data_IF_729222258462
#
_entry.id   IF_729222258462
#
_cell.length_a   1.000
_cell.length_b   1.000
_cell.length_c   1.000
_cell.angle_alpha   90.00
_cell.angle_beta   90.00
_cell.angle_gamma   90.00
#
_symmetry.space_group_name_H-M   'P 1'
#
loop_
_entity.id
_entity.type
_entity.pdbx_description
1 polymer ?
#
# COMPACT_ATOMS: atom_id res chain seq x y z
N UNK A 1 0.75 -12.63 8.31
CA UNK A 1 0.01 -12.47 9.43
C UNK A 1 -0.01 -11.04 9.54
N UNK A 2 0.34 -9.57 9.83
CA UNK A 2 0.29 -8.51 9.51
C UNK A 2 -1.07 -8.24 8.39
N UNK A 3 -1.26 -8.47 7.26
CA UNK A 3 -2.58 -8.14 6.46
C UNK A 3 -3.27 -9.11 6.56
N UNK A 4 -2.99 -10.04 7.33
CA UNK A 4 -4.52 -11.13 7.22
C UNK A 4 -4.87 -11.71 5.88
N UNK A 5 -4.27 -12.06 4.94
CA UNK A 5 -4.81 -12.29 3.97
C UNK A 5 -5.37 -13.75 3.96
N UNK A 6 -5.99 -14.02 3.25
CA UNK A 6 -7.26 -15.39 2.92
C UNK A 6 -7.09 -15.67 1.81
N UNK A 7 -7.13 -17.22 1.33
CA UNK A 7 -7.79 -17.33 -0.14
C UNK A 7 -9.40 -16.78 -0.98
N UNK A 8 -9.62 -15.77 0.07
CA UNK A 8 -10.76 -15.22 -0.53
C UNK A 8 -10.24 -13.86 -1.08
N UNK A 9 -9.23 -13.38 -0.64
CA UNK A 9 -8.84 -11.77 -0.86
C UNK A 9 -8.35 -11.90 -2.47
N UNK A 10 -8.40 -10.78 -3.16
CA UNK A 10 -7.42 -9.95 -3.91
C UNK A 10 -6.40 -9.62 -3.22
N UNK A 11 -5.16 -9.40 -3.86
CA UNK A 11 -3.90 -8.66 -3.59
C UNK A 11 -3.61 -8.17 -4.87
N UNK A 12 -3.34 -6.44 -4.39
CA UNK A 12 -2.33 -5.82 -5.32
C UNK A 12 -1.66 -5.51 -4.65
N UNK A 13 -0.17 -6.00 -5.56
CA UNK A 13 1.28 -5.42 -4.58
C UNK A 13 1.61 -4.49 -5.84
N UNK A 14 2.46 -4.16 -4.89
CA UNK A 14 3.20 -2.59 -5.45
C UNK A 14 4.68 -3.01 -5.40
N UNK A 15 5.51 -2.76 -6.56
CA UNK A 15 6.56 -2.94 -6.46
C UNK A 15 7.16 -4.41 -6.10
N UNK A 16 7.17 -5.36 -6.79
CA UNK A 16 6.94 -6.89 -5.97
C UNK A 16 8.98 -7.22 -5.93
N UNK A 17 9.61 -5.97 -7.03
CA UNK A 17 11.00 -6.95 -6.99
C UNK A 17 11.27 -7.76 -8.00
N UNK A 18 12.05 -8.30 -7.12
CA UNK A 18 12.68 -10.04 -7.70
C UNK A 18 11.36 -10.91 -6.83
N UNK A 19 9.89 -10.57 -6.65
CA UNK A 19 9.37 -11.76 -6.12
C UNK A 19 9.26 -12.03 -4.69
N UNK A 20 10.45 -12.12 -4.31
CA UNK A 20 10.09 -12.29 -2.54
C UNK A 20 8.69 -12.50 -1.67
N UNK A 21 8.48 -11.43 -1.46
CA UNK A 21 7.17 -11.28 -0.91
C UNK A 21 5.78 -11.67 -1.81
N UNK A 22 5.77 -11.61 -3.43
CA UNK A 22 4.77 -12.11 -4.12
C UNK A 22 4.67 -13.84 -3.94
N UNK A 23 5.56 -14.34 -3.95
CA UNK A 23 5.35 -15.78 -3.63
C UNK A 23 4.76 -16.44 -2.15
N UNK A 24 4.90 -15.45 -1.26
CA UNK A 24 3.99 -15.87 0.05
C UNK A 24 2.63 -15.05 -0.40
N UNK A 25 2.34 -14.11 -0.58
CA UNK A 25 0.95 -13.82 -1.59
C UNK A 25 0.86 -14.84 -2.26
N UNK A 26 0.99 -15.25 -3.22
CA UNK A 26 0.28 -15.84 -4.08
C UNK A 26 -0.07 -17.49 -3.14
N UNK A 27 0.78 -17.83 -2.41
CA UNK A 27 0.57 -18.90 -1.57
C UNK A 27 -0.82 -18.53 -0.74
N UNK A 28 -1.10 -17.53 -0.46
CA UNK A 28 -1.79 -17.12 0.95
C UNK A 28 -3.01 -16.49 0.34
N UNK A 29 -2.77 -15.68 -1.11
CA UNK A 29 -4.25 -15.28 -1.56
C UNK A 29 -5.03 -16.02 -2.78
N UNK A 30 -6.22 -15.69 -3.07
CA UNK A 30 -6.74 -16.42 -3.85
C UNK A 30 -6.57 -15.65 -5.39
N UNK A 31 -5.97 -14.13 -5.29
CA UNK A 31 -5.73 -13.93 -6.85
C UNK A 31 -4.82 -12.40 -6.25
N UNK A 32 -3.43 -12.56 -6.95
CA UNK A 32 -2.66 -11.42 -7.03
C UNK A 32 -2.15 -10.81 -8.26
N UNK A 33 -2.17 -9.26 -8.12
CA UNK A 33 -2.05 -8.57 -9.21
C UNK A 33 -0.58 -8.04 -8.81
N UNK A 34 0.47 -7.72 -9.44
CA UNK A 34 1.67 -7.24 -9.14
C UNK A 34 2.29 -6.07 -10.10
N UNK A 35 2.31 -4.86 -9.34
CA UNK A 35 2.46 -3.95 -10.62
C UNK A 35 4.08 -3.55 -10.46
N UNK A 36 4.75 -3.65 -11.09
CA UNK A 36 6.40 -2.88 -11.40
C UNK A 36 6.71 -2.42 -12.52
N UNK A 37 7.33 -1.38 -12.12
CA UNK A 37 7.87 -0.01 -13.20
C UNK A 37 9.32 -0.54 -13.57
N UNK A 38 10.21 -1.33 -13.28
CA UNK A 38 11.41 -1.74 -14.14
C UNK A 38 11.22 -3.03 -15.28
N UNK A 39 11.06 -2.57 -15.89
CA UNK A 39 11.16 -3.87 -16.68
C UNK A 39 11.94 -4.92 -16.97
N UNK A 40 13.29 -4.62 -16.70
CA UNK A 40 14.15 -5.64 -16.25
C UNK A 40 14.33 -6.43 -15.23
N UNK A 41 13.23 -5.92 -14.39
CA UNK A 41 12.80 -7.25 -13.44
C UNK A 41 11.59 -8.39 -14.44
N UNK A 42 11.06 -7.97 -15.03
CA UNK A 42 10.00 -8.31 -15.76
C UNK A 42 10.27 -10.07 -15.92
N UNK A 43 11.25 -10.75 -16.44
CA UNK A 43 11.63 -11.99 -16.63
C UNK A 43 12.18 -12.52 -15.70
N UNK A 44 12.89 -11.91 -14.58
CA UNK A 44 13.03 -12.53 -13.18
C UNK A 44 11.74 -12.60 -12.86
N UNK A 45 11.01 -12.32 -12.59
CA UNK A 45 9.14 -12.15 -12.27
C UNK A 45 8.36 -13.76 -13.20
N UNK A 46 8.74 -13.89 -13.98
CA UNK A 46 8.23 -14.51 -15.01
C UNK A 46 8.65 -16.20 -14.41
N UNK A 47 9.98 -16.21 -14.36
CA UNK A 47 10.79 -16.85 -13.98
C UNK A 47 10.90 -17.61 -11.90
N UNK A 48 10.73 -16.22 -10.95
CA UNK A 48 10.44 -16.74 -9.66
C UNK A 48 9.16 -16.68 -9.48
N UNK A 49 8.12 -16.63 -10.04
CA UNK A 49 6.51 -17.05 -10.51
C UNK A 49 5.64 -17.99 -10.89
N UNK A 50 6.68 -18.81 -11.51
CA UNK A 50 6.13 -19.16 -12.70
C UNK A 50 5.41 -20.77 -12.38
N UNK A 51 5.65 -21.15 -10.90
CA UNK A 51 4.62 -21.51 -10.50
C UNK A 51 3.59 -21.53 -9.58
N UNK A 52 3.01 -20.24 -10.05
CA UNK A 52 2.13 -19.67 -9.73
C UNK A 52 0.91 -19.67 -10.32
N UNK A 53 0.03 -19.71 -10.90
CA UNK A 53 -1.68 -19.70 -11.81
C UNK A 53 -2.48 -18.62 -11.09
N UNK A 54 -2.11 -17.93 -10.22
CA UNK A 54 -2.87 -16.80 -9.24
C UNK A 54 -2.15 -15.48 -9.45
N UNK A 55 -1.57 -15.72 -10.42
CA UNK A 55 -0.54 -13.87 -10.06
C UNK A 55 -0.77 -13.33 -11.64
N UNK A 56 -0.62 -12.06 -12.20
CA UNK A 56 -0.40 -11.26 -12.73
C UNK A 56 0.02 -10.12 -12.79
N UNK A 57 1.26 -10.37 -13.32
CA UNK A 57 2.75 -9.19 -13.25
C UNK A 57 2.23 -8.12 -14.52
N UNK A 58 1.96 -6.40 -13.94
CA UNK A 58 2.10 -5.95 -15.01
C UNK A 58 2.73 -4.53 -15.00
N UNK A 59 4.04 -4.26 -16.09
CA UNK A 59 4.75 -3.47 -16.30
C UNK A 59 4.41 -2.05 -16.06
N UNK A 60 4.41 -1.60 -15.55
CA UNK A 60 3.72 0.06 -15.74
C UNK A 60 4.22 0.85 -14.01
N UNK A 61 4.16 1.80 -14.24
CA UNK A 61 4.41 3.15 -13.06
C UNK A 61 2.67 2.86 -12.31
N UNK A 62 2.64 2.58 -10.98
CA UNK A 62 1.76 2.61 -10.04
C UNK A 62 0.96 3.38 -10.14
N UNK A 63 1.65 4.90 -10.13
CA UNK A 63 0.97 6.14 -9.93
C UNK A 63 0.46 6.72 -11.30
N UNK A 64 0.59 6.27 -12.27
CA UNK A 64 -0.52 5.88 -13.87
C UNK A 64 -1.33 4.82 -14.18
N UNK A 65 -1.21 3.85 -13.23
CA UNK A 65 -2.19 2.86 -13.33
C UNK A 65 -3.51 3.45 -12.37
N UNK A 66 -4.71 3.36 -13.31
CA UNK A 66 -5.99 3.25 -12.96
C UNK A 66 -6.71 1.78 -12.07
N UNK A 67 -5.62 2.49 -10.45
CA UNK A 67 -6.41 1.42 -9.12
C UNK A 67 -8.04 0.85 -9.35
N UNK A 68 -8.88 1.81 -9.84
CA UNK A 68 -10.07 1.21 -9.61
C UNK A 68 -10.71 0.40 -10.75
N UNK A 69 -10.32 1.05 -12.00
CA UNK A 69 -9.66 -0.40 -13.35
C UNK A 69 -9.65 -1.41 -13.53
N UNK A 70 -8.16 -1.96 -12.45
CA UNK A 70 -7.56 -2.84 -12.23
C UNK A 70 -8.48 -3.45 -11.14
N UNK A 71 -8.61 -3.20 -10.12
CA UNK A 71 -9.52 -4.02 -9.01
C UNK A 71 -10.49 -4.06 -9.64
N UNK A 72 -11.32 -3.64 -10.89
CA UNK A 72 -12.97 -4.39 -11.80
C UNK A 72 -12.76 -5.25 -12.26
N UNK A 73 -11.57 -5.40 -12.90
CA UNK A 73 -10.94 -6.29 -13.79
C UNK A 73 -10.53 -7.90 -12.92
N UNK A 74 -9.91 -7.34 -12.18
CA UNK A 74 -8.98 -8.79 -11.79
C UNK A 74 -9.54 -9.23 -10.05
N UNK A 75 -9.93 -7.75 -8.84
CA UNK A 75 -10.76 -8.77 -8.05
C UNK A 75 -12.50 -10.28 -8.23
N UNK A 76 -12.99 -9.56 -8.93
CA UNK A 76 -14.14 -10.59 -8.98
C UNK A 76 -14.92 -10.31 -7.76
N UNK A 77 -15.22 -9.61 -7.25
CA UNK A 77 -16.01 -9.04 -6.14
C UNK A 77 -15.18 -9.81 -4.54
N UNK A 78 -13.95 -9.94 -4.63
CA UNK A 78 -13.16 -10.23 -3.83
C UNK A 78 -12.75 -9.26 -2.75
N UNK A 79 -12.77 -9.34 -1.52
CA UNK A 79 -11.93 -8.06 -0.56
C UNK A 79 -10.31 -8.08 -0.82
N UNK A 80 -10.48 -6.44 -1.24
CA UNK A 80 -9.23 -5.61 -2.13
C UNK A 80 -8.14 -5.27 -0.70
N UNK A 81 -7.24 -6.28 -0.99
CA UNK A 81 -5.87 -5.89 0.24
C UNK A 81 -4.70 -5.26 -0.40
N UNK A 82 -4.14 -4.44 -0.19
CA UNK A 82 -2.57 -3.77 -0.80
C UNK A 82 -1.36 -3.98 0.15
N UNK A 83 -0.28 -4.28 -0.80
CA UNK A 83 0.41 -4.78 0.02
C UNK A 83 1.88 -4.35 -0.50
N UNK A 84 2.71 -3.85 0.17
CA UNK A 84 3.74 -3.25 -0.57
C UNK A 84 5.18 -3.16 0.77
N UNK A 85 6.21 -3.28 -0.09
CA UNK A 85 8.12 -2.81 0.57
C UNK A 85 7.90 -1.33 -0.18
N UNK A 86 7.44 -0.20 0.44
CA UNK A 86 7.19 1.08 -0.72
C UNK A 86 8.75 1.58 -1.17
N UNK A 87 9.44 2.18 -1.98
CA UNK A 87 10.66 2.91 -2.43
C UNK A 87 9.91 4.08 -2.02
N UNK A 88 10.93 4.93 -0.72
CA UNK A 88 10.93 5.72 0.31
C UNK A 88 10.32 7.35 -0.52
N UNK A 89 11.10 7.26 -1.56
CA UNK A 89 10.53 8.46 -2.35
C UNK A 89 9.46 8.74 -2.89
N UNK A 90 8.53 7.75 -3.20
CA UNK A 90 6.96 7.76 -3.72
C UNK A 90 6.60 6.89 -2.73
N UNK A 91 6.37 7.01 -1.33
CA UNK A 91 5.38 6.16 -0.21
C UNK A 91 4.38 7.40 -0.12
N UNK A 92 4.62 8.77 0.30
CA UNK A 92 3.28 9.80 0.44
C UNK A 92 2.39 9.44 -0.83
N UNK A 93 2.96 9.90 -2.42
CA UNK A 93 1.63 9.36 -3.82
C UNK A 93 1.24 8.56 -3.67
N UNK A 94 1.82 7.01 -3.58
CA UNK A 94 1.38 6.32 -3.63
C UNK A 94 0.10 5.93 -2.43
N UNK A 95 0.27 6.38 -1.23
CA UNK A 95 -0.66 5.85 -0.14
C UNK A 95 -1.90 7.30 -0.17
N UNK A 96 -1.60 8.58 -0.68
CA UNK A 96 -2.73 9.17 -1.08
C UNK A 96 -3.41 9.25 -2.00
N UNK A 97 -2.85 8.82 -3.18
CA UNK A 97 -3.48 7.99 -4.37
C UNK A 97 -4.51 7.25 -3.79
N UNK A 98 -4.02 6.61 -3.33
CA UNK A 98 -5.16 4.96 -2.49
C UNK A 98 -6.00 5.41 -1.82
N UNK A 99 -5.90 6.78 -1.19
CA UNK A 99 -7.32 7.25 -0.46
C UNK A 99 -8.10 8.36 -1.07
N UNK A 100 -7.43 8.76 -1.69
CA UNK A 100 -8.41 9.79 -2.20
C UNK A 100 -9.27 9.41 -3.71
N UNK A 101 -8.67 8.14 -4.30
CA UNK A 101 -9.47 7.87 -5.23
C UNK A 101 -10.57 7.06 -5.12
N UNK A 102 -11.16 6.61 -3.37
CA UNK A 102 -12.08 6.04 -3.13
C UNK A 102 -11.83 4.56 -3.71
N UNK A 103 -10.59 4.16 -3.54
CA UNK A 103 -11.02 2.99 -3.56
C UNK A 103 -11.47 1.65 -2.59
N UNK A 104 -12.46 1.21 -2.81
CA UNK A 104 -12.76 -0.11 -1.85
C UNK A 104 -11.66 -1.06 -1.41
N UNK A 105 -10.50 -0.57 -0.25
CA UNK A 105 -9.74 -1.40 0.27
C UNK A 105 -10.66 -1.75 1.64
N UNK A 106 -10.17 -3.25 1.44
CA UNK A 106 -10.66 -4.10 2.99
C UNK A 106 -8.99 -3.75 3.78
N UNK A 107 -8.01 -3.52 3.54
CA UNK A 107 -7.25 -3.00 4.05
C UNK A 107 -5.42 -2.84 3.28
N UNK A 108 -4.53 -2.21 4.22
CA UNK A 108 -3.30 -1.71 3.51
C UNK A 108 -2.21 -1.81 4.27
N UNK A 109 -1.28 -3.07 4.08
CA UNK A 109 -0.11 -3.33 4.71
C UNK A 109 1.34 -2.87 3.99
N UNK A 110 1.75 -1.64 4.78
CA UNK A 110 3.04 -1.36 3.73
C UNK A 110 4.22 -1.55 4.15
N UNK A 111 5.18 -1.42 3.90
CA UNK A 111 6.35 -1.09 4.50
C UNK A 111 7.71 -0.04 3.78
N UNK A 112 7.38 0.81 4.91
CA UNK A 112 7.67 2.42 4.82
C UNK A 112 8.79 2.74 5.66
N UNK A 113 9.63 3.75 5.34
CA UNK A 113 10.55 4.69 6.53
C UNK A 113 10.03 4.82 7.95
N UNK A 114 10.25 4.54 8.62
CA UNK A 114 9.59 4.88 9.98
C UNK A 114 9.25 6.10 10.40
N UNK A 115 10.04 6.93 9.74
CA UNK A 115 9.26 8.63 9.84
C UNK A 115 8.55 8.77 9.69
N UNK A 116 7.98 8.11 8.06
CA UNK A 116 6.66 8.37 7.63
C UNK A 116 6.06 7.69 8.39
N UNK A 117 6.21 6.38 9.33
CA UNK A 117 4.81 5.82 9.83
C UNK A 117 4.78 6.57 10.87
N UNK A 118 5.40 7.13 11.27
CA UNK A 118 5.27 7.98 13.05
C UNK A 118 4.67 8.90 12.49
N UNK A 119 4.67 10.17 11.08
CA UNK A 119 4.26 10.46 10.99
C UNK A 119 2.47 10.61 10.32
N UNK A 120 2.39 9.02 9.52
CA UNK A 120 0.84 9.15 9.71
C UNK A 120 0.18 8.69 10.83
N UNK A 121 0.98 8.35 11.94
CA UNK A 121 -0.06 8.12 13.43
C UNK A 121 0.53 9.30 14.22
N UNK A 122 0.37 10.26 13.73
CA UNK A 122 1.29 11.58 14.46
C UNK A 122 -0.51 11.95 15.14
N UNK A 123 -0.35 12.60 16.20
CA UNK A 123 -1.85 12.73 16.81
C UNK A 123 -2.03 14.26 16.47
N UNK A 124 -2.78 15.27 16.58
CA UNK A 124 -2.99 16.45 16.32
C UNK A 124 -2.35 17.37 17.59
N UNK A 125 -1.70 18.76 17.46
CA UNK A 125 -0.74 19.18 17.93
C UNK A 125 0.54 18.90 17.96
N UNK A 126 0.98 17.49 17.53
CA UNK A 126 2.59 17.33 17.45
C UNK A 126 3.09 17.67 16.41
N UNK A 127 4.79 17.95 16.88
CA UNK A 127 5.27 18.16 15.12
C UNK A 127 5.30 17.32 13.74
N UNK A 128 5.30 16.15 14.19
CA UNK A 128 5.26 15.50 13.01
C UNK A 128 3.83 15.01 11.99
N UNK A 129 2.52 15.68 12.92
CA UNK A 129 1.27 15.84 12.40
C UNK A 129 1.24 17.16 11.51
N UNK A 130 0.74 16.17 10.17
CA UNK A 130 0.45 16.96 9.05
C UNK A 130 -0.45 16.43 7.86
N UNK A 131 -0.35 16.66 6.56
CA UNK A 131 -1.44 16.36 5.53
C UNK A 131 -1.45 14.77 5.21
N UNK A 132 -0.74 14.38 5.53
CA UNK A 132 -0.69 12.84 5.63
C UNK A 132 -1.11 12.16 6.58
N UNK A 133 -0.74 12.76 8.26
CA UNK A 133 -1.64 11.91 9.29
C UNK A 133 -3.10 12.44 8.87
N UNK A 134 -3.73 13.48 8.40
CA UNK A 134 -4.54 13.90 8.68
C UNK A 134 -5.64 12.90 7.45
N UNK A 135 -4.98 13.18 6.09
CA UNK A 135 -5.50 12.25 5.04
C UNK A 135 -5.71 10.76 5.36
N UNK A 136 -4.83 10.30 5.48
CA UNK A 136 -4.35 8.71 5.99
C UNK A 136 -5.37 8.21 7.53
N UNK A 137 -5.75 9.21 8.70
CA UNK A 137 -6.55 9.10 9.69
C UNK A 137 -7.56 9.51 9.32
N UNK A 138 -8.18 10.28 8.27
CA UNK A 138 -9.96 10.25 7.64
C UNK A 138 -10.09 9.46 7.19
N UNK A 139 -9.78 8.37 6.22
CA UNK A 139 -10.31 7.18 5.90
C UNK A 139 -9.51 5.47 6.09
N UNK A 140 -8.86 5.74 7.37
CA UNK A 140 -8.51 4.63 7.89
C UNK A 140 -7.38 4.42 9.36
N UNK A 141 -8.04 3.65 10.34
CA UNK A 141 -7.15 3.11 11.20
C UNK A 141 -5.70 2.95 11.33
N UNK A 142 -4.25 3.85 11.29
CA UNK A 142 -3.08 2.88 11.89
C UNK A 142 -2.41 2.76 12.18
N UNK A 143 -1.94 1.42 12.09
CA UNK A 143 -1.33 0.38 13.46
C UNK A 143 0.17 0.35 12.40
N UNK A 144 1.02 0.77 13.67
CA UNK A 144 2.86 0.23 13.47
C UNK A 144 2.60 -1.29 13.86
N UNK A 145 2.26 -2.35 13.12
CA UNK A 145 2.96 -3.65 13.33
C UNK A 145 3.94 -3.99 13.59
N UNK A 146 5.30 -3.77 12.82
CA UNK A 146 6.48 -4.11 13.31
C UNK A 146 7.67 -2.94 12.96
N UNK A 147 8.98 -2.46 13.72
CA UNK A 147 9.48 -2.02 13.38
C UNK A 147 11.02 -2.74 12.58
N UNK A 148 11.26 -2.00 11.96
CA UNK A 148 12.45 -3.03 10.86
C UNK A 148 13.66 -2.34 10.83
N UNK A 149 14.68 -2.47 11.26
CA UNK A 149 15.77 -1.83 11.16
C UNK A 149 16.74 -2.08 9.98
N UNK A 150 17.59 -1.22 10.09
CA UNK A 150 17.98 -1.08 8.80
C UNK A 150 19.14 -2.52 8.10
N UNK A 151 19.44 -3.23 9.62
CA UNK A 151 20.54 -4.55 8.70
C UNK A 151 19.35 -5.69 8.47
N UNK A 152 18.36 -5.43 8.36
CA UNK A 152 17.53 -6.55 7.67
C UNK A 152 17.57 -6.31 6.24
N UNK A 153 18.58 -5.59 5.47
CA UNK A 153 18.30 -5.14 4.28
C UNK A 153 19.41 -5.02 3.56
N UNK A 154 19.50 -5.24 2.06
CA UNK A 154 20.90 -5.34 0.88
C UNK A 154 20.05 -4.71 0.04
N UNK A 155 20.82 -3.69 -0.32
CA UNK A 155 21.81 -2.63 0.50
C UNK A 155 21.02 -1.95 2.13
N UNK A 156 22.24 -2.25 2.75
CA UNK A 156 21.42 -1.18 3.86
C UNK A 156 21.38 -0.04 4.12
N UNK A 157 20.35 0.56 4.53
CA UNK A 157 19.35 1.80 4.26
C UNK A 157 20.08 2.26 5.65
N UNK A 158 20.39 4.10 5.75
CA UNK A 158 20.26 4.59 6.20
C UNK A 158 19.31 4.89 7.47
N UNK A 159 18.60 4.39 7.71
CA UNK A 159 17.12 4.68 8.16
C UNK A 159 16.41 3.56 8.79
N UNK A 160 15.71 3.34 9.82
CA UNK A 160 15.05 2.38 9.83
C UNK A 160 13.24 2.29 8.88
N UNK A 161 13.18 1.57 8.89
CA UNK A 161 11.75 1.13 8.48
C UNK A 161 10.44 0.24 9.28
N UNK A 162 8.98 0.70 8.72
CA UNK A 162 7.98 -0.40 9.52
C UNK A 162 6.62 -0.63 8.77
N UNK A 163 6.73 -1.73 9.03
CA UNK A 163 5.16 -2.31 8.68
C UNK A 163 4.30 -1.67 9.39
N UNK A 164 3.52 -0.70 8.28
CA UNK A 164 1.96 -0.13 8.60
C UNK A 164 1.12 -0.82 8.48
N UNK A 165 0.25 -1.40 9.37
CA UNK A 165 -1.44 -1.56 8.62
C UNK A 165 -2.07 -0.53 8.87
N UNK A 166 -2.73 0.18 7.54
CA UNK A 166 -4.14 0.91 7.46
C UNK A 166 -5.67 0.52 7.23
N UNK A 167 -6.39 0.07 8.55
CA UNK A 167 -7.60 -0.37 8.50
C UNK A 167 -8.45 0.28 7.75
N UNK A 168 -8.98 0.57 6.74
CA UNK A 168 -10.04 1.61 6.34
C UNK A 168 -11.18 1.18 7.42
N UNK A 169 -12.01 2.64 7.64
CA UNK A 169 -13.19 2.34 8.38
C UNK A 169 -14.51 1.93 7.25
N UNK A 170 -15.27 0.92 7.49
CA UNK A 170 -16.27 0.43 7.37
C UNK A 170 -17.41 1.76 7.13
N UNK A 171 -17.14 2.56 8.10
CA UNK A 171 -17.86 3.55 8.10
C UNK A 171 -17.29 4.72 8.74
N UNK A 172 -17.06 5.85 7.90
CA UNK A 172 -16.13 6.99 8.27
C UNK A 172 -16.77 7.27 9.35
N UNK A 173 -16.07 7.88 10.50
CA UNK A 173 -16.17 8.68 11.84
C UNK A 173 -16.46 9.87 11.77
N UNK A 174 -16.20 10.29 10.22
CA UNK A 174 -16.23 11.72 10.17
C UNK A 174 -17.72 12.35 9.25
N UNK A 175 -18.13 13.07 9.21
CA UNK A 175 -19.03 13.68 8.56
C UNK A 175 -18.81 14.84 7.42
N UNK A 176 -18.07 14.95 6.23
CA UNK A 176 -18.08 15.78 5.38
C UNK A 176 -18.91 16.47 3.64
N UNK A 177 -19.17 17.17 4.11
CA UNK A 177 -20.04 17.74 2.85
C UNK A 177 -19.36 17.58 1.20
N UNK A 178 -18.05 18.10 1.37
CA UNK A 178 -17.11 17.65 0.08
C UNK A 178 -16.01 17.32 0.53
N UNK A 179 -15.61 16.37 -0.03
CA UNK A 179 -14.45 15.16 0.01
C UNK A 179 -13.28 15.53 -0.71
N UNK A 180 -13.54 15.87 -1.66
CA UNK A 180 -12.80 17.11 -3.09
C UNK A 180 -12.17 17.88 -2.18
N UNK A 181 -12.58 19.03 -2.22
CA UNK A 181 -12.25 20.05 -0.62
C UNK A 181 -11.77 19.73 0.10
N UNK A 182 -12.46 18.49 1.27
CA UNK A 182 -11.39 18.54 2.39
C UNK A 182 -9.65 18.34 2.06
N UNK A 183 -9.80 17.13 0.89
CA UNK A 183 -8.58 16.56 0.44
C UNK A 183 -7.52 17.99 -0.44
N UNK A 184 -8.15 18.59 -1.09
CA UNK A 184 -7.26 20.08 -1.58
C UNK A 184 -7.48 20.96 -0.41
N UNK A 185 -7.96 20.95 0.88
CA UNK A 185 -7.43 22.18 1.61
C UNK A 185 -6.31 21.32 2.50
N UNK A 186 -6.00 20.12 2.79
CA UNK A 186 -5.62 19.11 3.31
C UNK A 186 -4.07 19.43 2.73
N UNK A 187 -3.90 19.25 1.37
CA UNK A 187 -2.50 19.80 0.67
C UNK A 187 -2.16 21.36 0.56
N UNK A 188 -3.11 22.09 0.66
CA UNK A 188 -2.90 23.50 0.68
C UNK A 188 -2.57 23.80 2.24
N UNK A 189 -2.70 23.60 3.18
CA UNK A 189 -2.78 23.48 4.72
C UNK A 189 -1.09 23.65 4.91
N UNK A 190 -0.42 22.18 4.42
CA UNK A 190 0.84 21.66 4.62
C UNK A 190 2.05 21.77 3.19
#
# INVERSE_FOLDING_TARGET
KAAEITKDDFVLEIGPGIGTLTQYLCESAGRVVAVEIDKNLIPILDETLSAYDNITVINEDILKVDIALLIREYSVNRPVKVVANLPYYITTPIIMGLFENHIPLAGVTVMIQKEVADRIKAAPGSKDYGALSLAVQYCARPYIVANVPPNCFLPRPKVGSAVVNLVPYDNSPYTVRDERLLFALIRASF
#
